data_IF_959499094964
#
_entry.id   IF_959499094964
#
_cell.length_a   1.000
_cell.length_b   1.000
_cell.length_c   1.000
_cell.angle_alpha   90.00
_cell.angle_beta   90.00
_cell.angle_gamma   90.00
#
_symmetry.space_group_name_H-M   'P 1'
#
loop_
_entity.id
_entity.type
_entity.pdbx_description
1 polymer ?
#
# COMPACT_ATOMS: atom_id res chain seq x y z
N UNK A 1 -50.13 -8.45 55.70
CA UNK A 1 -48.37 -8.44 55.32
C UNK A 1 -48.86 -9.33 54.23
N UNK A 2 -47.88 -8.78 53.03
CA UNK A 2 -47.75 -9.60 51.91
C UNK A 2 -46.67 -11.21 51.94
N UNK A 3 -46.90 -11.83 52.20
CA UNK A 3 -45.72 -12.83 52.18
C UNK A 3 -45.17 -12.57 50.43
N UNK A 4 -44.11 -12.37 50.57
CA UNK A 4 -43.04 -11.84 49.40
C UNK A 4 -42.45 -13.24 49.61
N UNK A 5 -43.31 -14.67 48.55
CA UNK A 5 -42.56 -16.06 48.08
C UNK A 5 -41.25 -16.00 47.45
N UNK A 6 -40.20 -16.93 47.56
CA UNK A 6 -39.22 -16.77 47.31
C UNK A 6 -39.39 -17.06 45.82
N UNK A 7 -39.47 -15.73 44.93
CA UNK A 7 -38.86 -16.02 43.53
C UNK A 7 -37.23 -16.35 43.44
N UNK A 8 -36.97 -17.18 43.56
CA UNK A 8 -35.50 -18.19 43.16
C UNK A 8 -35.36 -18.17 41.65
N UNK A 9 -34.82 -17.03 41.12
CA UNK A 9 -34.84 -16.64 39.62
C UNK A 9 -33.84 -17.42 39.00
N UNK A 10 -34.19 -18.79 38.58
CA UNK A 10 -33.18 -19.68 37.63
C UNK A 10 -32.19 -18.95 37.05
N UNK A 11 -31.64 -17.81 37.22
CA UNK A 11 -30.56 -17.20 36.44
C UNK A 11 -29.24 -18.06 35.60
N UNK A 12 -29.85 -18.69 34.21
CA UNK A 12 -29.03 -19.47 32.90
C UNK A 12 -27.94 -18.78 32.39
N UNK A 13 -26.72 -19.41 33.03
CA UNK A 13 -25.60 -18.83 32.24
C UNK A 13 -25.15 -19.92 31.26
N UNK A 14 -24.19 -19.01 30.04
CA UNK A 14 -23.41 -19.61 28.92
C UNK A 14 -22.39 -18.85 29.50
N UNK A 15 -20.98 -19.56 28.93
CA UNK A 15 -19.71 -18.81 28.58
C UNK A 15 -19.85 -18.61 26.95
N UNK A 16 -19.39 -17.57 27.01
CA UNK A 16 -19.19 -16.64 25.77
C UNK A 16 -17.61 -17.23 24.41
N UNK A 17 -18.21 -17.38 23.49
CA UNK A 17 -17.13 -17.97 22.93
C UNK A 17 -16.96 -16.99 22.36
N UNK A 18 -15.16 -16.62 22.74
CA UNK A 18 -13.82 -15.66 22.15
C UNK A 18 -12.97 -15.77 21.96
N UNK A 19 -12.19 -15.26 21.54
CA UNK A 19 -10.11 -15.34 21.92
C UNK A 19 -10.15 -14.48 23.19
N UNK A 20 -8.29 -14.65 23.73
CA UNK A 20 -8.28 -13.89 24.91
C UNK A 20 -8.25 -12.62 25.09
N UNK A 21 -7.97 -11.74 23.58
CA UNK A 21 -8.25 -10.33 23.27
C UNK A 21 -9.47 -10.23 23.86
N UNK A 22 -10.92 -10.74 23.13
CA UNK A 22 -12.08 -10.29 23.16
C UNK A 22 -12.60 -10.66 24.88
N UNK A 23 -11.88 -11.51 25.77
CA UNK A 23 -12.07 -11.56 27.02
C UNK A 23 -11.62 -10.41 27.85
N UNK A 24 -10.09 -10.12 27.24
CA UNK A 24 -9.89 -8.80 27.78
C UNK A 24 -10.57 -7.80 27.81
N UNK A 25 -11.01 -7.27 26.23
CA UNK A 25 -11.79 -6.16 26.34
C UNK A 25 -13.36 -6.46 26.68
N UNK A 26 -13.81 -7.39 27.01
CA UNK A 26 -15.01 -7.32 27.68
C UNK A 26 -14.83 -7.62 29.49
N UNK A 27 -13.39 -7.76 29.69
CA UNK A 27 -13.15 -7.81 31.48
C UNK A 27 -13.36 -6.07 31.67
N UNK A 28 -12.77 -5.04 30.98
CA UNK A 28 -12.87 -3.72 31.25
C UNK A 28 -14.12 -3.14 31.86
N UNK A 29 -14.13 -2.37 33.06
CA UNK A 29 -15.40 -1.47 33.39
C UNK A 29 -15.90 -0.72 32.19
N UNK A 30 -15.36 -0.32 31.35
CA UNK A 30 -15.71 0.63 30.15
C UNK A 30 -16.57 0.07 29.13
N UNK A 31 -16.16 -1.89 28.56
CA UNK A 31 -17.27 -2.41 28.28
C UNK A 31 -18.06 -2.70 29.21
N UNK A 32 -17.66 -3.03 30.17
CA UNK A 32 -19.40 -3.71 30.95
C UNK A 32 -20.31 -2.43 31.22
N UNK A 33 -19.59 -1.48 31.42
CA UNK A 33 -20.53 -0.13 31.48
C UNK A 33 -21.22 0.03 29.98
N UNK A 34 -20.63 -0.25 28.89
CA UNK A 34 -21.34 -0.14 27.20
C UNK A 34 -21.89 -1.17 27.49
N UNK A 35 -21.74 -2.70 27.73
CA UNK A 35 -22.56 -3.33 27.11
C UNK A 35 -23.88 -3.65 28.40
N UNK A 36 -23.71 -2.99 29.77
CA UNK A 36 -25.12 -2.78 30.30
C UNK A 36 -25.92 -1.75 30.11
N UNK A 37 -25.48 -0.84 28.78
CA UNK A 37 -26.25 0.12 28.40
C UNK A 37 -26.73 -0.33 26.97
N UNK A 38 -25.90 -0.87 26.59
CA UNK A 38 -26.85 -1.60 25.35
C UNK A 38 -27.62 -2.25 25.49
N UNK A 39 -27.81 -3.17 26.86
CA UNK A 39 -28.91 -3.92 27.10
C UNK A 39 -29.95 -3.86 27.65
N UNK A 40 -29.58 -2.34 28.46
CA UNK A 40 -30.82 -1.38 28.81
C UNK A 40 -31.36 -0.83 27.81
N UNK A 41 -30.39 -0.10 27.03
CA UNK A 41 -31.25 0.69 25.80
C UNK A 41 -32.10 -0.56 24.67
N UNK A 42 -31.70 -1.48 24.64
CA UNK A 42 -32.69 -2.83 24.04
C UNK A 42 -33.67 -3.61 25.17
N UNK A 43 -33.69 -3.16 25.93
CA UNK A 43 -34.73 -3.96 27.19
C UNK A 43 -34.38 -4.56 27.73
N UNK A 44 -33.30 -5.43 27.89
CA UNK A 44 -32.55 -6.82 28.17
C UNK A 44 -32.51 -7.08 29.76
N UNK A 45 -33.23 -8.23 29.98
CA UNK A 45 -33.06 -8.73 31.40
C UNK A 45 -31.42 -9.74 31.37
N UNK A 46 -30.72 -8.81 31.03
CA UNK A 46 -28.84 -9.80 31.30
C UNK A 46 -28.29 -9.20 31.77
N UNK A 47 -27.11 -9.49 31.87
CA UNK A 47 -26.06 -9.29 32.62
C UNK A 47 -24.98 -10.05 31.85
N UNK A 48 -23.65 -9.22 31.79
CA UNK A 48 -22.55 -9.82 31.32
C UNK A 48 -20.98 -10.04 32.62
N UNK A 49 -20.66 -11.36 32.57
CA UNK A 49 -19.88 -11.03 34.26
C UNK A 49 -18.62 -11.82 33.93
N UNK A 50 -18.13 -12.02 34.72
CA UNK A 50 -16.37 -12.72 34.63
C UNK A 50 -16.32 -13.43 35.15
N UNK A 51 -15.94 -14.48 35.13
CA UNK A 51 -15.63 -15.74 36.22
C UNK A 51 -14.71 -16.73 35.91
N UNK A 52 -13.52 -17.19 36.63
CA UNK A 52 -12.76 -18.13 36.37
C UNK A 52 -12.23 -18.14 35.04
N UNK A 53 -11.89 -16.80 34.82
CA UNK A 53 -11.43 -15.97 33.27
C UNK A 53 -12.36 -16.07 31.84
N UNK A 54 -13.72 -17.03 32.48
CA UNK A 54 -14.55 -17.21 31.51
C UNK A 54 -15.82 -15.74 31.03
N UNK A 55 -16.12 -15.02 30.50
CA UNK A 55 -17.18 -14.33 29.88
C UNK A 55 -18.52 -15.04 30.44
N UNK A 56 -19.01 -14.83 31.13
CA UNK A 56 -20.43 -15.30 32.10
C UNK A 56 -21.31 -14.83 30.99
N UNK A 57 -22.52 -15.07 30.55
CA UNK A 57 -23.69 -14.40 29.54
C UNK A 57 -24.55 -14.93 30.90
N UNK A 58 -25.06 -14.12 31.87
CA UNK A 58 -26.87 -14.37 32.41
C UNK A 58 -27.96 -13.36 31.92
N UNK A 59 -29.10 -14.37 32.27
CA UNK A 59 -30.16 -13.44 31.84
C UNK A 59 -31.68 -13.95 32.44
N UNK A 60 -32.55 -13.65 32.85
CA UNK A 60 -33.97 -13.93 33.54
C UNK A 60 -34.45 -15.15 32.78
N UNK A 61 -34.27 -15.36 31.39
CA UNK A 61 -34.79 -16.67 30.89
C UNK A 61 -33.90 -17.10 29.62
N UNK A 62 -33.98 -18.16 28.48
CA UNK A 62 -33.38 -18.20 27.70
C UNK A 62 -33.99 -17.08 26.24
N UNK A 63 -34.81 -16.54 26.70
CA UNK A 63 -35.09 -15.64 25.11
C UNK A 63 -34.52 -14.18 25.52
N UNK A 64 -34.15 -13.72 26.81
CA UNK A 64 -33.44 -12.74 27.01
C UNK A 64 -32.08 -12.94 26.86
N UNK A 65 -31.26 -14.09 27.12
CA UNK A 65 -30.14 -14.74 27.13
C UNK A 65 -30.12 -14.72 25.46
N UNK A 66 -30.55 -15.15 24.56
CA UNK A 66 -30.54 -15.31 23.17
C UNK A 66 -30.65 -13.58 22.38
N UNK A 67 -31.50 -12.76 22.72
CA UNK A 67 -31.80 -11.81 22.11
C UNK A 67 -30.14 -11.00 22.85
N UNK A 68 -29.72 -11.14 24.42
CA UNK A 68 -28.50 -10.38 24.82
C UNK A 68 -27.25 -10.86 23.89
N UNK A 69 -27.25 -12.39 23.27
CA UNK A 69 -26.29 -12.91 22.82
C UNK A 69 -26.29 -12.30 21.45
N UNK A 70 -27.12 -12.29 20.89
CA UNK A 70 -27.54 -11.26 19.34
C UNK A 70 -27.26 -9.65 19.20
N UNK A 71 -27.26 -8.96 20.80
CA UNK A 71 -26.47 -7.48 20.77
C UNK A 71 -25.73 -7.50 21.00
N UNK A 72 -24.91 -8.09 21.71
CA UNK A 72 -23.54 -8.18 22.27
C UNK A 72 -22.44 -8.66 20.62
N UNK A 73 -23.41 -9.59 20.28
CA UNK A 73 -22.66 -9.85 19.15
C UNK A 73 -22.71 -9.04 17.72
N UNK A 74 -23.40 -8.62 17.12
CA UNK A 74 -23.77 -7.30 16.61
C UNK A 74 -22.61 -6.01 17.05
N UNK A 75 -22.83 -6.01 18.11
CA UNK A 75 -21.65 -5.03 18.30
C UNK A 75 -19.95 -5.16 18.11
N UNK A 76 -19.66 -6.23 18.50
CA UNK A 76 -18.26 -6.85 18.95
C UNK A 76 -18.02 -6.79 17.36
N UNK A 77 -17.05 -6.09 16.85
CA UNK A 77 -16.35 -5.99 15.51
C UNK A 77 -14.96 -6.79 15.54
N UNK A 78 -14.73 -7.21 14.83
CA UNK A 78 -13.12 -7.79 14.84
C UNK A 78 -12.50 -7.52 13.30
N UNK A 79 -11.48 -6.75 13.46
CA UNK A 79 -11.26 -6.21 12.19
C UNK A 79 -9.30 -7.30 12.50
N UNK A 80 -8.72 -7.09 10.80
CA UNK A 80 -7.56 -7.52 10.63
C UNK A 80 -7.11 -6.72 9.71
N UNK A 81 -5.70 -6.73 10.13
CA UNK A 81 -4.57 -5.75 8.90
C UNK A 81 -3.65 -6.66 9.17
N UNK A 82 -2.98 -7.62 7.93
CA UNK A 82 -1.87 -7.99 7.15
C UNK A 82 -1.03 -7.03 7.46
N UNK A 83 0.44 -7.69 8.05
CA UNK A 83 1.97 -6.44 8.37
C UNK A 83 2.71 -7.67 7.90
N UNK A 84 3.76 -6.77 7.10
CA UNK A 84 5.15 -7.39 6.73
C UNK A 84 6.22 -7.28 7.81
N UNK A 85 7.29 -7.96 7.77
CA UNK A 85 8.62 -7.98 8.20
C UNK A 85 8.64 -7.12 8.64
N UNK A 86 8.76 -5.45 7.97
CA UNK A 86 9.19 -4.54 7.70
C UNK A 86 8.64 -4.08 8.63
N UNK A 87 7.39 -4.09 8.73
CA UNK A 87 6.48 -3.37 10.29
C UNK A 87 6.90 -3.90 11.75
N UNK A 88 7.77 -4.88 11.30
CA UNK A 88 7.92 -6.05 13.22
C UNK A 88 8.85 -4.85 13.83
N UNK A 89 9.74 -4.13 12.95
CA UNK A 89 10.15 -2.98 14.26
C UNK A 89 9.41 -2.17 14.97
N UNK A 90 8.98 -1.59 13.88
CA UNK A 90 7.62 -0.32 14.62
C UNK A 90 6.43 -0.73 15.43
N UNK A 91 6.09 -2.46 15.03
CA UNK A 91 5.24 -3.08 15.59
C UNK A 91 6.27 -3.42 17.57
N UNK A 92 7.38 -3.28 17.55
CA UNK A 92 7.92 -3.58 18.40
C UNK A 92 8.53 -1.94 19.42
N UNK A 93 8.39 -0.96 18.65
CA UNK A 93 8.56 0.48 19.25
C UNK A 93 7.82 0.97 20.52
N UNK A 94 8.15 1.79 21.68
CA UNK A 94 7.54 2.84 22.12
C UNK A 94 6.35 3.06 21.72
N UNK A 95 6.79 3.80 20.41
CA UNK A 95 5.77 4.89 19.90
C UNK A 95 3.77 3.60 19.29
N UNK A 96 4.65 3.12 18.97
CA UNK A 96 3.51 1.73 19.12
C UNK A 96 2.88 1.64 20.27
N UNK A 97 3.54 1.15 20.99
CA UNK A 97 2.71 1.27 22.59
C UNK A 97 2.26 2.47 23.21
N UNK A 98 2.78 3.39 22.81
CA UNK A 98 1.71 4.46 23.10
C UNK A 98 0.90 4.74 22.43
N UNK A 99 1.06 4.65 21.13
CA UNK A 99 -0.66 4.69 20.19
C UNK A 99 -1.46 3.66 20.71
N UNK A 100 -1.25 2.77 21.19
CA UNK A 100 -2.00 1.30 21.27
C UNK A 100 -2.60 2.03 22.69
N UNK A 101 -2.12 2.28 23.70
CA UNK A 101 -2.40 2.69 24.86
C UNK A 101 -3.52 3.89 25.00
N UNK A 102 -3.05 5.16 24.04
CA UNK A 102 -3.98 6.00 23.66
C UNK A 102 -5.18 5.31 23.41
N UNK A 103 -5.25 4.59 22.50
CA UNK A 103 -6.35 4.34 21.27
C UNK A 103 -7.62 3.31 22.67
N UNK A 104 -6.39 2.50 23.27
CA UNK A 104 -7.23 1.87 24.25
C UNK A 104 -7.86 2.25 25.54
N UNK A 105 -7.13 3.55 25.68
CA UNK A 105 -7.67 4.74 26.95
C UNK A 105 -9.05 5.49 25.96
N UNK A 106 -8.82 6.17 24.83
CA UNK A 106 -10.00 6.65 24.63
C UNK A 106 -11.38 5.96 23.84
N UNK A 107 -10.91 4.84 23.50
CA UNK A 107 -11.98 3.84 22.67
C UNK A 107 -12.84 2.90 23.48
N UNK A 108 -13.36 1.95 23.29
CA UNK A 108 -14.12 0.89 23.72
C UNK A 108 -13.21 -0.14 22.75
N UNK A 109 -11.68 -0.84 22.91
CA UNK A 109 -11.08 -1.63 21.73
C UNK A 109 -9.89 -2.05 22.43
N UNK A 110 -9.48 -3.52 21.71
CA UNK A 110 -8.42 -3.90 22.15
C UNK A 110 -7.52 -4.50 21.07
N UNK A 111 -6.15 -3.92 20.61
CA UNK A 111 -5.59 -4.00 19.85
C UNK A 111 -4.19 -4.82 19.92
N UNK A 112 -4.30 -6.41 19.71
CA UNK A 112 -2.68 -7.33 19.63
C UNK A 112 -2.07 -7.15 18.45
N UNK A 113 -1.05 -7.49 18.26
CA UNK A 113 -0.08 -7.75 17.36
C UNK A 113 -0.27 -9.49 17.34
N UNK A 114 -0.22 -9.93 15.92
CA UNK A 114 0.25 -11.05 15.67
C UNK A 114 1.31 -11.96 14.90
N UNK A 115 2.24 -12.55 14.63
CA UNK A 115 3.14 -12.35 13.67
C UNK A 115 3.15 -11.71 12.53
N UNK A 116 1.88 -12.13 11.53
CA UNK A 116 1.46 -11.42 10.60
C UNK A 116 0.29 -10.56 10.04
N UNK A 117 -0.14 -10.36 11.12
CA UNK A 117 -1.68 -9.31 11.22
C UNK A 117 -1.66 -8.35 12.29
N UNK A 118 -2.18 -7.68 12.54
CA UNK A 118 -2.44 -6.56 13.73
C UNK A 118 -4.18 -7.13 14.00
N UNK A 119 -4.25 -7.65 15.02
CA UNK A 119 -6.01 -8.05 15.10
C UNK A 119 -6.56 -6.80 15.99
N UNK A 120 -7.90 -6.19 15.61
CA UNK A 120 -8.31 -5.17 16.40
C UNK A 120 -9.88 -5.76 16.60
N UNK A 121 -9.64 -6.08 18.54
CA UNK A 121 -11.29 -6.12 18.81
C UNK A 121 -12.20 -5.25 19.15
N UNK A 122 -13.48 -4.49 18.82
CA UNK A 122 -13.59 -3.57 19.53
C UNK A 122 -15.00 -3.59 20.03
N UNK A 123 -15.79 -2.59 20.57
CA UNK A 123 -17.32 -2.46 20.62
C UNK A 123 -17.86 -1.29 20.64
N UNK A 124 -18.98 -1.96 19.79
CA UNK A 124 -19.59 -0.34 19.13
C UNK A 124 -19.15 -0.02 17.64
N UNK A 125 -19.86 0.98 17.73
CA UNK A 125 -19.32 1.99 16.15
C UNK A 125 -17.92 2.59 16.12
N UNK A 126 -16.98 2.47 17.25
CA UNK A 126 -15.90 3.17 17.43
C UNK A 126 -15.19 2.03 16.30
N UNK A 127 -15.48 0.89 15.71
CA UNK A 127 -14.73 0.32 15.11
C UNK A 127 -14.01 0.70 13.62
N UNK A 128 -14.96 1.37 13.16
CA UNK A 128 -14.38 2.22 12.06
C UNK A 128 -13.24 3.08 12.01
N UNK A 129 -13.26 3.79 12.91
CA UNK A 129 -12.67 4.71 13.23
C UNK A 129 -11.10 4.61 13.88
N UNK A 130 -11.28 3.50 14.81
CA UNK A 130 -9.78 2.87 15.39
C UNK A 130 -9.28 2.26 14.08
N UNK A 131 -10.09 1.80 13.40
CA UNK A 131 -9.40 0.61 11.98
C UNK A 131 -8.92 1.71 11.03
N UNK A 132 -9.25 2.11 10.68
CA UNK A 132 -8.57 3.63 10.14
C UNK A 132 -7.40 4.33 10.79
N UNK A 133 -7.54 5.10 12.09
CA UNK A 133 -6.48 5.32 12.53
C UNK A 133 -5.31 4.13 12.69
N UNK A 134 -5.43 3.00 13.03
CA UNK A 134 -4.61 2.12 12.91
C UNK A 134 -3.82 1.52 12.03
N UNK A 135 -4.61 1.64 10.70
CA UNK A 135 -4.37 1.40 9.37
C UNK A 135 -3.31 2.15 8.58
N UNK A 136 -3.68 3.92 9.24
CA UNK A 136 -3.30 4.99 8.55
C UNK A 136 -1.35 4.75 9.52
N UNK A 137 -1.56 4.64 10.36
CA UNK A 137 -0.68 4.79 11.03
C UNK A 137 0.24 3.53 11.00
N UNK A 138 -0.21 2.28 10.47
CA UNK A 138 0.78 1.72 9.91
C UNK A 138 1.03 1.57 8.35
N UNK A 139 0.70 2.19 7.68
CA UNK A 139 0.62 2.95 6.42
C UNK A 139 1.84 4.22 6.62
N UNK A 140 1.99 5.10 7.19
CA UNK A 140 2.92 6.16 8.14
C UNK A 140 4.44 5.41 7.83
N UNK A 141 4.29 3.96 8.76
CA UNK A 141 5.58 3.22 8.92
C UNK A 141 5.98 2.23 8.02
N UNK A 142 4.92 1.63 6.99
CA UNK A 142 5.55 0.97 5.47
C UNK A 142 6.68 1.03 5.11
N UNK A 143 7.42 0.11 4.15
CA UNK A 143 8.13 0.16 3.70
C UNK A 143 7.77 1.19 2.16
N UNK A 144 8.56 2.12 2.08
CA UNK A 144 8.05 3.03 1.14
C UNK A 144 9.35 2.60 -0.13
N UNK A 145 9.14 2.75 -1.13
CA UNK A 145 9.72 2.32 -2.73
C UNK A 145 9.43 2.97 -3.50
N UNK A 146 10.80 3.77 -4.27
CA UNK A 146 10.97 4.79 -5.71
C UNK A 146 12.06 4.60 -6.60
N UNK A 147 11.52 4.14 -7.74
CA UNK A 147 12.50 3.67 -8.84
C UNK A 147 13.52 4.90 -9.88
N UNK A 148 14.23 5.15 -9.72
CA UNK A 148 15.46 5.90 -10.32
C UNK A 148 15.13 5.16 -11.57
N UNK A 149 14.71 5.42 -12.84
CA UNK A 149 14.91 5.22 -14.05
C UNK A 149 15.88 4.91 -14.87
N UNK A 150 16.93 4.83 -15.63
CA UNK A 150 18.02 4.26 -15.94
C UNK A 150 17.59 4.48 -17.72
N UNK A 151 18.70 4.53 -18.59
CA UNK A 151 19.16 3.69 -19.79
C UNK A 151 19.58 2.39 -19.57
N UNK A 152 19.86 1.87 -19.96
CA UNK A 152 20.88 0.68 -20.39
C UNK A 152 21.75 0.61 -20.03
N UNK A 153 22.51 1.69 -21.13
CA UNK A 153 24.45 1.61 -21.31
C UNK A 153 24.53 2.43 -19.54
N UNK A 154 23.60 3.29 -19.21
CA UNK A 154 23.32 3.47 -17.45
C UNK A 154 23.38 2.32 -16.61
N UNK A 155 22.37 1.56 -16.58
CA UNK A 155 22.28 0.57 -15.76
C UNK A 155 23.41 -0.74 -16.33
N UNK A 156 24.34 -0.97 -17.14
CA UNK A 156 25.53 -1.70 -17.88
C UNK A 156 26.49 -1.16 -16.77
N UNK A 157 27.06 0.54 -17.34
CA UNK A 157 27.79 1.00 -16.53
C UNK A 157 27.99 1.02 -14.68
N UNK A 158 26.67 1.40 -14.18
CA UNK A 158 26.27 1.38 -12.50
C UNK A 158 26.48 -0.08 -12.34
N UNK A 159 26.07 -1.03 -12.62
CA UNK A 159 26.13 -2.52 -12.17
C UNK A 159 27.53 -3.09 -12.36
N UNK A 160 28.01 -2.96 -13.62
CA UNK A 160 29.18 -4.04 -13.50
C UNK A 160 30.33 -3.11 -12.92
N UNK A 161 30.84 -1.94 -12.84
CA UNK A 161 31.99 -0.93 -12.38
C UNK A 161 31.64 -0.52 -11.14
N UNK A 162 30.34 0.45 -10.88
CA UNK A 162 29.94 1.25 -9.30
C UNK A 162 29.31 0.76 -8.75
N UNK A 163 28.63 -0.46 -8.35
CA UNK A 163 27.73 -1.37 -7.50
C UNK A 163 27.82 -1.32 -6.33
N UNK A 164 29.42 -1.07 -5.89
CA UNK A 164 29.29 -0.91 -4.47
C UNK A 164 29.50 0.64 -3.87
N UNK A 165 29.90 1.65 -5.02
CA UNK A 165 29.40 3.21 -4.62
C UNK A 165 27.92 3.38 -4.72
N UNK A 166 26.75 2.60 -5.18
CA UNK A 166 25.59 2.87 -5.06
C UNK A 166 24.97 2.04 -3.87
N UNK A 167 25.65 0.84 -3.31
CA UNK A 167 25.81 0.43 -2.01
C UNK A 167 26.17 1.20 -0.97
N UNK A 168 27.31 1.73 -1.05
CA UNK A 168 27.70 2.44 -0.14
C UNK A 168 27.20 3.90 -0.25
N UNK A 169 26.66 4.50 -0.87
CA UNK A 169 25.36 5.36 -0.51
C UNK A 169 24.35 5.51 0.30
N UNK A 170 23.95 3.96 0.41
CA UNK A 170 23.24 3.34 1.14
C UNK A 170 23.66 2.73 2.28
N UNK A 171 24.84 2.60 2.63
CA UNK A 171 25.80 2.38 3.94
C UNK A 171 26.26 3.45 5.09
N UNK A 172 26.67 5.15 3.97
CA UNK A 172 26.50 6.24 4.51
C UNK A 172 25.30 6.64 4.97
N UNK A 173 23.95 6.60 4.83
CA UNK A 173 22.68 6.69 5.69
C UNK A 173 22.55 6.23 6.91
N UNK A 174 23.42 5.08 7.32
CA UNK A 174 23.75 4.72 8.40
C UNK A 174 22.66 3.99 9.41
N UNK A 175 22.39 2.72 8.78
CA UNK A 175 20.94 2.62 9.63
C UNK A 175 20.39 0.83 9.22
N UNK A 176 21.18 0.86 7.90
CA UNK A 176 20.56 -0.64 7.64
C UNK A 176 19.32 -0.59 6.91
N UNK A 177 18.42 0.17 6.68
CA UNK A 177 16.81 0.04 6.75
C UNK A 177 16.32 1.07 5.32
N UNK A 178 17.61 0.51 4.24
CA UNK A 178 17.28 1.37 2.94
C UNK A 178 18.40 0.50 2.49
N UNK A 179 17.20 -0.10 1.36
CA UNK A 179 17.83 -1.45 0.24
C UNK A 179 17.70 -0.87 -0.87
N UNK A 180 18.46 -1.45 -1.41
CA UNK A 180 18.68 -1.08 -3.41
C UNK A 180 19.27 -2.08 -4.08
N UNK A 181 18.74 -2.08 -5.22
CA UNK A 181 18.29 -3.05 -5.90
C UNK A 181 18.20 -2.78 -7.68
N UNK A 182 19.23 -3.40 -8.51
CA UNK A 182 19.05 -3.21 -10.17
C UNK A 182 18.43 -4.33 -10.60
N UNK A 183 17.17 -3.45 -10.94
CA UNK A 183 16.00 -4.37 -11.36
C UNK A 183 14.93 -3.53 -12.85
N UNK A 184 14.45 -4.27 -13.03
CA UNK A 184 13.47 -3.90 -14.46
C UNK A 184 11.66 -3.62 -13.58
N UNK A 185 11.66 -2.52 -13.78
CA UNK A 185 10.36 -1.95 -14.16
C UNK A 185 9.08 -3.09 -14.34
N UNK A 186 7.89 -2.91 -14.13
CA UNK A 186 6.99 -3.43 -14.53
C UNK A 186 6.96 -3.84 -16.47
N UNK A 187 6.70 -2.38 -16.98
CA UNK A 187 6.93 -1.76 -18.25
C UNK A 187 8.51 -1.99 -18.97
N UNK A 188 9.10 -3.24 -18.79
CA UNK A 188 10.85 -3.62 -19.04
C UNK A 188 11.73 -2.57 -18.69
N UNK A 189 11.53 -1.48 -18.56
CA UNK A 189 12.38 -0.37 -18.27
C UNK A 189 13.22 -0.58 -17.31
N UNK A 190 14.77 -0.25 -17.30
CA UNK A 190 15.99 -0.77 -16.20
C UNK A 190 15.17 0.77 -15.04
N UNK A 191 15.75 -0.20 -13.73
CA UNK A 191 15.73 0.79 -12.66
C UNK A 191 16.93 0.41 -11.49
N UNK A 192 17.14 1.87 -10.60
CA UNK A 192 17.85 1.33 -9.42
C UNK A 192 16.10 1.69 -8.49
N UNK A 193 16.14 0.49 -8.04
CA UNK A 193 14.81 0.74 -6.97
C UNK A 193 15.42 1.18 -5.47
N UNK A 194 15.23 1.81 -4.68
CA UNK A 194 15.05 2.30 -3.63
C UNK A 194 14.04 2.08 -2.18
N UNK A 195 14.40 1.41 -1.48
CA UNK A 195 13.36 1.15 -0.54
C UNK A 195 13.52 1.11 0.74
N UNK A 196 12.94 1.47 1.57
CA UNK A 196 13.15 1.70 3.16
C UNK A 196 12.22 2.82 3.75
N UNK A 197 13.20 3.62 4.87
CA UNK A 197 12.13 4.68 5.79
C UNK A 197 12.09 5.93 4.76
N UNK A 198 10.83 6.18 5.15
CA UNK A 198 10.32 7.41 4.50
C UNK A 198 10.97 8.52 4.37
N UNK A 199 11.95 8.86 5.49
CA UNK A 199 12.75 10.04 5.75
C UNK A 199 14.16 10.08 5.40
N UNK A 200 14.64 8.43 5.70
CA UNK A 200 15.72 7.93 4.91
C UNK A 200 15.88 7.89 3.22
N UNK A 201 15.17 7.37 2.46
CA UNK A 201 14.88 7.26 1.30
C UNK A 201 15.05 8.66 0.55
N UNK A 202 14.28 9.81 1.09
CA UNK A 202 14.65 10.72 -0.20
C UNK A 202 16.05 11.11 -0.34
N UNK A 203 16.89 11.26 1.26
CA UNK A 203 18.69 11.43 0.85
C UNK A 203 19.04 10.40 -0.20
N UNK A 204 18.76 9.28 0.20
CA UNK A 204 19.46 8.12 -0.49
C UNK A 204 18.84 8.25 -2.28
N UNK A 205 17.25 9.02 -2.34
CA UNK A 205 17.18 8.81 -4.22
C UNK A 205 17.69 10.06 -4.38
N UNK A 206 18.05 11.26 -3.48
CA UNK A 206 18.41 12.74 -4.36
C UNK A 206 20.20 12.19 -4.12
N UNK A 207 20.66 11.56 -3.54
CA UNK A 207 22.50 11.49 -3.60
C UNK A 207 22.29 10.25 -5.16
N UNK A 208 21.78 9.13 -5.22
CA UNK A 208 21.38 8.37 -6.44
C UNK A 208 21.45 9.27 -7.68
N UNK A 209 20.56 10.05 -7.52
CA UNK A 209 20.56 11.38 -8.59
C UNK A 209 20.97 11.65 -8.98
N UNK A 210 22.14 12.10 -8.53
CA UNK A 210 22.86 13.20 -8.36
C UNK A 210 24.25 12.06 -9.05
N UNK A 211 24.71 10.85 -8.90
CA UNK A 211 25.24 10.28 -8.92
C UNK A 211 25.04 9.91 -11.10
N UNK A 212 23.71 9.40 -11.06
CA UNK A 212 23.32 8.88 -12.47
C UNK A 212 23.76 10.36 -13.50
N UNK A 213 23.42 11.68 -12.28
CA UNK A 213 23.46 12.99 -13.26
C UNK A 213 24.65 13.30 -13.66
N UNK A 214 25.58 12.50 -13.23
CA UNK A 214 27.64 12.31 -13.29
C UNK A 214 27.85 11.76 -14.42
N UNK A 215 26.89 10.89 -14.84
CA UNK A 215 27.75 9.71 -15.95
C UNK A 215 27.38 11.08 -17.34
N UNK A 216 28.55 10.86 -18.54
CA UNK A 216 29.20 11.70 -18.97
C UNK A 216 28.89 10.89 -20.21
N UNK A 217 27.96 10.99 -21.27
CA UNK A 217 27.45 10.09 -22.48
C UNK A 217 28.72 11.03 -23.98
N UNK A 218 28.95 9.87 -24.29
CA UNK A 218 30.19 10.57 -25.73
C UNK A 218 29.86 9.56 -26.88
N UNK A 219 29.25 9.87 -27.76
CA UNK A 219 29.38 9.13 -29.11
C UNK A 219 30.58 9.39 -29.92
N UNK A 220 31.16 8.00 -30.74
CA UNK A 220 32.20 8.43 -31.77
C UNK A 220 32.01 7.30 -32.98
N UNK A 221 31.18 8.12 -34.08
CA UNK A 221 31.40 7.70 -35.39
C UNK A 221 32.66 6.91 -35.77
N UNK A 222 32.59 5.78 -36.21
CA UNK A 222 34.31 4.93 -36.75
C UNK A 222 33.69 4.73 -38.15
N UNK A 223 34.03 5.27 -39.53
CA UNK A 223 33.79 4.97 -40.66
C UNK A 223 35.48 4.10 -41.88
N UNK A 224 35.34 2.99 -40.90
CA UNK A 224 35.91 1.89 -41.54
C UNK A 224 35.44 1.13 -41.73
N UNK A 225 35.47 0.28 -43.08
CA UNK A 225 35.28 -1.40 -44.05
C UNK A 225 35.50 -2.29 -42.84
N UNK A 226 34.43 -3.16 -42.67
CA UNK A 226 35.18 -4.57 -41.57
C UNK A 226 34.61 -3.91 -40.24
N UNK A 227 35.28 -3.00 -39.69
CA UNK A 227 35.23 -2.55 -37.90
C UNK A 227 34.38 -2.88 -37.36
N UNK A 228 32.70 -2.60 -37.60
CA UNK A 228 31.73 -3.30 -37.27
C UNK A 228 31.26 -4.74 -37.10
N UNK A 229 31.82 -5.44 -37.46
CA UNK A 229 31.56 -6.72 -38.38
C UNK A 229 32.84 -7.35 -37.00
N UNK A 230 34.17 -6.41 -36.89
CA UNK A 230 35.62 -7.16 -36.52
C UNK A 230 34.56 -6.94 -34.52
N UNK A 231 34.32 -5.65 -34.22
CA UNK A 231 33.64 -5.67 -32.96
C UNK A 231 32.81 -6.52 -32.48
N UNK A 232 31.80 -7.10 -33.16
CA UNK A 232 30.98 -8.46 -33.53
C UNK A 232 31.36 -10.02 -32.63
N UNK A 233 32.79 -9.84 -33.18
CA UNK A 233 33.71 -10.94 -33.11
C UNK A 233 33.84 -11.17 -31.30
N UNK A 234 34.41 -12.70 -31.02
CA UNK A 234 35.26 -12.44 -29.76
C UNK A 234 36.01 -11.69 -29.73
N UNK A 235 36.78 -11.65 -30.43
CA UNK A 235 38.54 -11.11 -30.37
C UNK A 235 37.99 -9.73 -30.42
N UNK A 236 36.79 -8.96 -30.95
CA UNK A 236 36.33 -7.65 -30.76
C UNK A 236 36.01 -7.37 -29.37
N UNK A 237 35.14 -7.78 -29.05
CA UNK A 237 34.19 -8.10 -27.82
C UNK A 237 34.99 -8.24 -26.30
N UNK A 238 36.67 -8.88 -26.95
CA UNK A 238 37.39 -9.14 -25.30
C UNK A 238 38.36 -7.41 -25.49
N UNK A 239 38.59 -6.96 -26.56
CA UNK A 239 38.93 -5.46 -26.54
C UNK A 239 38.38 -4.38 -26.32
N UNK A 240 36.87 -4.79 -27.02
CA UNK A 240 36.36 -3.94 -25.77
C UNK A 240 36.22 -3.97 -24.37
N UNK A 241 35.96 -5.26 -24.13
CA UNK A 241 35.73 -5.94 -22.35
C UNK A 241 37.04 -5.14 -22.18
N UNK A 242 38.77 -5.38 -22.60
CA UNK A 242 39.55 -4.58 -21.83
C UNK A 242 39.67 -3.02 -21.74
N UNK A 243 39.20 -2.53 -22.72
CA UNK A 243 39.23 -1.28 -22.57
C UNK A 243 38.13 -0.56 -21.24
N UNK A 244 36.89 -1.28 -21.33
CA UNK A 244 35.66 -0.87 -20.20
C UNK A 244 36.47 -1.26 -18.89
N UNK A 245 37.02 -2.80 -18.44
CA UNK A 245 37.35 -2.66 -16.93
C UNK A 245 38.96 -1.92 -16.54
N UNK A 246 39.65 -1.58 -18.06
CA UNK A 246 40.33 -0.39 -17.45
C UNK A 246 40.17 0.70 -17.36
N UNK A 247 39.19 1.39 -17.69
CA UNK A 247 38.65 2.53 -17.94
C UNK A 247 37.50 2.94 -17.45
N UNK A 248 36.68 2.06 -16.88
CA UNK A 248 35.85 1.80 -15.78
C UNK A 248 34.61 2.67 -16.32
N UNK A 249 34.25 2.34 -17.89
CA UNK A 249 33.55 2.79 -18.89
C UNK A 249 32.85 1.81 -19.33
N UNK A 250 31.51 2.16 -20.10
CA UNK A 250 30.73 1.04 -20.65
C UNK A 250 30.74 1.38 -22.42
N UNK A 251 31.08 0.43 -23.32
CA UNK A 251 31.09 0.92 -24.72
C UNK A 251 29.39 0.17 -25.74
N UNK A 252 28.29 0.80 -25.97
CA UNK A 252 27.57 0.14 -26.52
C UNK A 252 28.28 0.62 -28.17
N UNK A 253 27.91 -0.29 -29.09
CA UNK A 253 28.30 -0.38 -30.63
C UNK A 253 27.02 -0.85 -31.62
N UNK A 254 26.69 0.72 -31.89
CA UNK A 254 25.14 0.39 -32.62
C UNK A 254 25.25 1.03 -34.18
N UNK A 255 24.88 0.24 -35.17
CA UNK A 255 24.99 0.59 -36.35
C UNK A 255 24.38 1.18 -36.83
N UNK A 256 25.07 2.80 -37.52
CA UNK A 256 24.51 3.98 -38.18
C UNK A 256 23.38 3.64 -39.40
N UNK A 257 22.24 3.27 -39.07
CA UNK A 257 21.84 2.74 -40.66
C UNK A 257 21.22 4.17 -41.28
N UNK A 258 21.81 3.99 -42.45
CA UNK A 258 21.16 5.31 -43.24
C UNK A 258 19.98 5.78 -43.13
N UNK A 259 19.76 7.22 -42.73
CA UNK A 259 17.82 7.47 -42.37
C UNK A 259 17.95 8.44 -43.87
N UNK A 260 17.50 7.78 -45.00
CA UNK A 260 17.75 8.44 -46.52
C UNK A 260 16.95 7.25 -47.22
N UNK A 261 15.91 6.51 -47.44
CA UNK A 261 15.05 6.11 -48.11
C UNK A 261 13.48 6.39 -47.57
N UNK A 262 12.42 7.56 -47.72
CA UNK A 262 11.27 7.49 -47.93
C UNK A 262 11.24 8.22 -49.50
N UNK A 263 11.26 8.14 -50.36
CA UNK A 263 10.49 8.27 -51.84
C UNK A 263 9.87 10.09 -51.52
N UNK A 264 10.23 10.76 -52.53
CA UNK A 264 9.43 12.04 -53.00
C UNK A 264 8.90 11.27 -54.31
N UNK A 265 7.61 10.80 -53.94
CA UNK A 265 6.80 11.03 -55.38
C UNK A 265 5.49 10.63 -54.63
N UNK A 266 4.77 12.22 -54.69
CA UNK A 266 2.93 11.85 -54.89
C UNK A 266 2.87 14.11 -55.68
N UNK A 267 2.08 14.11 -56.38
CA UNK A 267 1.77 15.11 -57.14
C UNK A 267 1.60 16.55 -56.21
N UNK A 268 1.80 17.53 -56.95
CA UNK A 268 1.08 18.69 -57.14
C UNK A 268 0.08 18.78 -57.90
N UNK A 269 -0.82 19.36 -57.02
CA UNK A 269 -1.09 21.03 -56.86
C UNK A 269 -2.57 21.20 -55.94
N UNK A 270 -2.79 21.98 -55.61
CA UNK A 270 -4.26 23.26 -55.46
C UNK A 270 -4.89 23.04 -54.29
N UNK A 271 -4.90 24.19 -53.39
CA UNK A 271 -5.55 24.93 -53.26
C UNK A 271 -6.72 24.75 -52.45
N UNK A 272 -6.98 25.23 -50.90
CA UNK A 272 -7.62 26.33 -50.25
C UNK A 272 -9.05 25.69 -49.88
N UNK A 273 -9.82 26.25 -48.87
CA UNK A 273 -10.98 26.05 -48.18
C UNK A 273 -11.25 25.11 -47.30
N UNK A 274 -11.98 25.08 -46.16
CA UNK A 274 -12.47 26.00 -45.27
C UNK A 274 -12.31 25.78 -44.00
N UNK A 275 -12.55 26.73 -43.69
CA UNK A 275 -13.32 27.15 -41.72
C UNK A 275 -14.73 26.86 -41.59
N UNK A 276 -15.06 25.42 -40.86
CA UNK A 276 -16.53 25.57 -40.46
C UNK A 276 -16.82 25.02 -39.07
N UNK A 277 -17.74 26.05 -38.36
CA UNK A 277 -18.10 25.34 -36.93
C UNK A 277 -19.54 24.58 -37.35
N UNK A 278 -19.70 23.99 -36.81
CA UNK A 278 -20.71 23.05 -37.08
C UNK A 278 -21.88 23.80 -36.03
N UNK A 279 -22.70 24.45 -37.06
CA UNK A 279 -24.08 25.20 -36.69
C UNK A 279 -25.49 24.31 -36.08
N UNK A 280 -26.06 24.27 -34.75
CA UNK A 280 -27.24 22.90 -34.96
C UNK A 280 -28.46 23.69 -35.34
N UNK A 281 -28.94 22.42 -36.53
CA UNK A 281 -30.43 21.99 -37.25
C UNK A 281 -31.24 22.94 -36.37
N UNK A 282 -31.78 24.11 -36.99
CA UNK A 282 -32.91 24.90 -36.88
C UNK A 282 -34.21 24.50 -37.52
N UNK A 283 -35.08 23.76 -36.95
CA UNK A 283 -36.17 23.54 -37.10
C UNK A 283 -36.99 24.31 -38.24
N UNK A 284 -37.61 23.46 -39.26
CA UNK A 284 -38.73 24.40 -40.06
C UNK A 284 -40.08 23.93 -39.67
N UNK A 285 -40.87 24.84 -40.25
CA UNK A 285 -42.62 23.89 -40.20
C UNK A 285 -43.12 24.32 -42.17
N UNK A 286 -44.04 23.39 -42.67
CA UNK A 286 -44.59 23.61 -43.19
C UNK A 286 -46.43 22.50 -42.52
N UNK A 287 -47.28 23.32 -42.41
CA UNK A 287 -48.80 23.91 -42.96
C UNK A 287 -48.52 23.54 -44.27
N UNK A 288 -49.93 22.73 -44.57
CA UNK A 288 -51.26 23.05 -43.99
C UNK A 288 -52.46 21.98 -44.75
N UNK A 289 -53.74 21.78 -44.65
CA UNK A 289 -54.75 22.80 -43.94
C UNK A 289 -56.08 21.93 -44.10
N UNK A 290 -57.21 22.01 -42.88
CA UNK A 290 -58.29 22.03 -43.54
C UNK A 290 -58.97 20.38 -43.60
N UNK A 291 -60.08 20.23 -43.88
CA UNK A 291 -61.35 20.51 -43.17
C UNK A 291 -61.99 19.22 -43.17
N UNK A 292 -63.46 18.99 -42.51
CA UNK A 292 -64.22 19.57 -41.23
C UNK A 292 -65.32 18.79 -40.84
N UNK A 293 -65.54 18.81 -39.53
CA UNK A 293 -66.37 17.92 -38.41
C UNK A 293 -66.15 17.43 -37.96
#
# INVERSE_FOLDING_TARGET
MLKISEQVFRFKSRPVKGTNQRIRLLQSDKSQQQVQELFSKARIQAVLSVRDDQLLLTAADDEQKSQASRVLERNLHRSEIPVDDFHQEFLQSDQWKQFIDDLECNYTVTVEKGTSSVVIDALGDCSGDVLKQVRDKLKDNAQQSDDIHLTEEEWQLLKTYHQTQVEDLCKKTGTGRVHVAFTTSPSGKYVIRVSGDASLLQNVKTGLKQFVQRIIHKTVTFRRAGLFQFMKTGSGKMAITGIEKEYKCHISITEEKDAAQVDEDEDIDDKTEDIHEPVPPTRMMAQARQTDV
#
